data_IF_792935132599
#
_entry.id   IF_792935132599
#
_cell.length_a   1.000
_cell.length_b   1.000
_cell.length_c   1.000
_cell.angle_alpha   90.00
_cell.angle_beta   90.00
_cell.angle_gamma   90.00
#
_symmetry.space_group_name_H-M   'P 1'
#
loop_
_entity.id
_entity.type
_entity.pdbx_description
1 polymer ?
#
# COMPACT_ATOMS: atom_id res chain seq x y z
N UNK A 1 -10.15 44.95 31.76
CA UNK A 1 -10.99 43.91 31.63
C UNK A 1 -10.36 43.25 30.63
N UNK A 2 -9.84 42.48 30.41
CA UNK A 2 -9.19 41.30 29.48
C UNK A 2 -9.70 40.45 29.09
N UNK A 3 -10.60 40.14 28.22
CA UNK A 3 -11.34 38.93 27.91
C UNK A 3 -10.49 38.06 27.24
N UNK A 4 -10.54 36.72 27.89
CA UNK A 4 -9.87 35.56 27.40
C UNK A 4 -10.37 34.71 26.30
N UNK A 5 -10.68 35.11 24.99
CA UNK A 5 -11.02 34.15 24.48
C UNK A 5 -10.34 32.33 24.26
N UNK A 6 -10.62 31.51 24.48
CA UNK A 6 -10.41 30.27 24.15
C UNK A 6 -11.03 29.38 23.55
N UNK A 7 -10.45 29.81 22.25
CA UNK A 7 -10.52 28.37 20.43
C UNK A 7 -10.29 27.53 21.33
N UNK A 8 -11.56 26.55 21.07
CA UNK A 8 -11.07 24.98 21.41
C UNK A 8 -10.91 24.56 20.05
N UNK A 9 -10.26 24.02 19.56
CA UNK A 9 -9.59 23.68 18.52
C UNK A 9 -10.11 22.05 18.27
N UNK A 10 -11.31 21.98 17.98
CA UNK A 10 -11.68 20.44 17.70
C UNK A 10 -11.10 20.28 16.38
N UNK A 11 -10.08 19.42 16.61
CA UNK A 11 -9.67 18.33 15.55
C UNK A 11 -10.49 17.53 15.53
N UNK A 12 -11.07 17.22 14.41
CA UNK A 12 -11.63 15.70 14.40
C UNK A 12 -10.87 14.79 13.77
N UNK A 13 -10.22 14.18 14.18
CA UNK A 13 -9.71 12.53 13.97
C UNK A 13 -10.73 12.22 13.26
N UNK A 14 -10.73 12.53 11.92
CA UNK A 14 -11.24 11.45 10.66
C UNK A 14 -10.75 10.24 10.58
N UNK A 15 -11.35 9.32 11.81
CA UNK A 15 -11.36 7.50 11.74
C UNK A 15 -12.11 6.80 10.46
N UNK A 16 -10.71 6.97 9.25
CA UNK A 16 -11.49 6.15 8.39
C UNK A 16 -11.64 4.66 8.87
N UNK A 17 -12.69 4.59 9.11
CA UNK A 17 -13.38 3.28 9.42
C UNK A 17 -12.99 2.25 8.22
N UNK A 18 -12.29 1.19 8.92
CA UNK A 18 -11.90 -0.01 7.50
C UNK A 18 -13.45 -0.70 6.97
N UNK A 19 -13.43 -0.01 5.81
CA UNK A 19 -14.66 0.01 4.82
C UNK A 19 -15.25 -2.05 5.37
N UNK A 20 -16.07 -2.34 5.17
CA UNK A 20 -16.74 -4.24 5.54
C UNK A 20 -15.98 -4.80 4.80
N UNK A 21 -15.47 -6.05 5.51
CA UNK A 21 -14.65 -6.46 4.65
C UNK A 21 -14.79 -7.61 3.57
N UNK A 22 -16.26 -7.75 2.87
CA UNK A 22 -16.78 -7.94 1.67
C UNK A 22 -17.81 -7.48 1.72
N UNK A 23 -17.81 -6.29 0.41
CA UNK A 23 -19.38 -5.89 -0.52
C UNK A 23 -19.07 -6.48 -1.87
N UNK A 24 -19.84 -6.51 -2.42
CA UNK A 24 -19.97 -6.76 -3.86
C UNK A 24 -20.85 -5.81 -4.64
N UNK A 25 -20.20 -4.70 -5.44
CA UNK A 25 -20.38 -3.79 -6.59
C UNK A 25 -20.18 -3.95 -7.51
N UNK A 26 -21.78 -4.58 -8.35
CA UNK A 26 -21.61 -5.45 -9.59
C UNK A 26 -20.85 -6.53 -10.03
N UNK A 27 -19.64 -5.91 -10.63
CA UNK A 27 -18.87 -6.95 -11.19
C UNK A 27 -17.40 -6.95 -10.12
N UNK A 28 -17.36 -6.59 -9.11
CA UNK A 28 -16.61 -6.41 -8.64
C UNK A 28 -16.83 -6.87 -6.97
N UNK A 29 -15.97 -7.54 -6.38
CA UNK A 29 -16.46 -8.47 -4.99
C UNK A 29 -15.08 -7.81 -3.90
N UNK A 30 -15.38 -6.48 -3.10
CA UNK A 30 -14.52 -6.21 -2.19
C UNK A 30 -13.90 -6.96 -1.42
N UNK A 31 -12.64 -7.22 -1.29
CA UNK A 31 -12.02 -8.18 -0.28
C UNK A 31 -11.39 -7.73 0.80
N UNK A 32 -10.84 -8.31 2.15
CA UNK A 32 -10.54 -8.33 2.95
C UNK A 32 -9.20 -8.15 2.54
N UNK A 33 -8.62 -6.62 2.77
CA UNK A 33 -7.31 -5.90 2.34
C UNK A 33 -6.10 -6.71 3.33
N UNK A 34 -6.27 -7.08 4.66
CA UNK A 34 -5.73 -8.04 5.21
C UNK A 34 -5.51 -9.29 5.18
N UNK A 35 -6.09 -10.00 3.86
CA UNK A 35 -5.85 -11.35 3.35
C UNK A 35 -4.21 -10.96 2.80
N UNK A 36 -3.31 -12.09 3.29
CA UNK A 36 -1.99 -12.42 2.86
C UNK A 36 -1.66 -12.77 1.81
N UNK A 37 -2.44 -13.11 1.28
CA UNK A 37 -2.67 -13.35 -0.76
C UNK A 37 -2.76 -12.06 -1.01
N UNK A 38 -2.75 -10.69 -0.87
CA UNK A 38 -3.10 -9.71 -1.18
C UNK A 38 -1.50 -8.85 -1.64
N UNK A 39 -0.96 -8.92 0.13
CA UNK A 39 0.11 -8.88 0.43
C UNK A 39 1.20 -9.47 -0.32
N UNK A 40 1.32 -11.04 -0.69
CA UNK A 40 1.98 -11.42 -1.33
C UNK A 40 2.18 -11.38 -3.03
N UNK A 41 1.11 -10.82 -3.06
CA UNK A 41 0.09 -10.21 -4.79
C UNK A 41 1.07 -8.63 -4.99
N UNK A 42 1.22 -8.24 -3.69
CA UNK A 42 1.71 -6.79 -4.04
C UNK A 42 3.37 -6.68 -4.32
N UNK A 43 3.94 -8.07 -3.47
CA UNK A 43 5.19 -8.05 -3.58
C UNK A 43 5.52 -8.41 -5.07
N UNK A 44 4.73 -9.33 -5.43
CA UNK A 44 4.59 -9.55 -7.24
C UNK A 44 4.91 -8.75 -7.91
N UNK A 45 4.03 -7.63 -7.49
CA UNK A 45 3.85 -6.12 -8.22
C UNK A 45 5.11 -5.65 -8.18
N UNK A 46 5.94 -5.31 -6.95
CA UNK A 46 6.72 -4.62 -6.73
C UNK A 46 7.92 -4.98 -7.61
N UNK A 47 8.67 -6.76 -7.62
CA UNK A 47 9.44 -7.22 -8.41
C UNK A 47 9.13 -6.99 -10.00
N UNK A 48 7.97 -7.24 -10.83
CA UNK A 48 7.30 -6.71 -11.89
C UNK A 48 7.52 -5.33 -12.53
N UNK A 49 6.88 -4.78 -11.78
CA UNK A 49 6.76 -3.46 -12.30
C UNK A 49 7.06 -2.14 -11.38
N UNK A 50 6.65 -2.06 -10.30
CA UNK A 50 7.21 -1.14 -9.26
C UNK A 50 8.44 -0.76 -9.53
N UNK A 51 9.32 -1.78 -9.37
CA UNK A 51 11.07 -1.32 -9.54
C UNK A 51 11.72 -1.80 -10.49
N UNK A 52 11.17 -1.88 -11.29
CA UNK A 52 11.52 -2.11 -13.05
C UNK A 52 12.67 -1.00 -13.05
N UNK A 53 11.84 0.20 -12.69
CA UNK A 53 12.69 1.29 -13.60
C UNK A 53 13.03 2.56 -12.43
N UNK A 54 13.31 1.97 -10.86
CA UNK A 54 13.86 2.31 -9.94
C UNK A 54 14.96 2.66 -10.12
N UNK A 55 15.45 3.90 -9.71
CA UNK A 55 16.89 4.28 -9.59
C UNK A 55 17.13 4.49 -8.49
N UNK A 56 16.59 4.75 -7.36
CA UNK A 56 16.98 5.12 -5.96
C UNK A 56 16.66 3.89 -4.98
N UNK A 57 16.89 3.73 -4.01
CA UNK A 57 16.01 2.58 -3.03
C UNK A 57 14.77 1.95 -3.68
N UNK A 58 14.93 0.17 -3.12
CA UNK A 58 13.73 -0.60 -3.71
C UNK A 58 12.49 -0.15 -2.76
N UNK A 59 10.81 0.02 -3.75
CA UNK A 59 9.92 -0.04 -2.93
C UNK A 59 9.63 -1.55 -2.92
N UNK A 60 9.16 -1.60 -1.42
CA UNK A 60 8.75 -2.90 -0.77
C UNK A 60 6.82 -2.37 0.05
N UNK A 61 6.12 -3.58 -0.25
CA UNK A 61 5.03 -3.34 0.10
C UNK A 61 4.57 -3.30 1.31
N UNK A 62 4.21 -2.47 2.21
CA UNK A 62 3.85 -1.86 3.35
C UNK A 62 2.58 -2.34 3.92
N UNK A 63 1.64 -2.65 3.17
CA UNK A 63 0.03 -2.22 3.75
C UNK A 63 -0.69 -2.44 2.41
N UNK A 64 -1.31 -3.04 2.52
CA UNK A 64 -3.11 -3.24 1.46
C UNK A 64 -4.05 -2.09 2.36
N UNK A 65 -4.38 -1.48 1.65
CA UNK A 65 -5.54 -0.64 2.13
C UNK A 65 -6.97 -1.04 1.54
N UNK A 66 -6.52 -1.71 0.43
CA UNK A 66 -8.19 -1.76 -0.33
C UNK A 66 -7.54 -3.41 -1.79
N UNK A 67 -8.37 -4.00 -1.91
CA UNK A 67 -8.33 -5.23 -2.28
C UNK A 67 -9.62 -5.24 -3.14
N UNK A 68 -9.99 -5.80 -4.22
CA UNK A 68 -11.12 -5.81 -4.88
C UNK A 68 -10.79 -6.90 -6.30
N UNK A 69 -11.85 -8.19 -6.42
CA UNK A 69 -11.68 -9.32 -7.38
C UNK A 69 -12.70 -9.16 -8.16
N UNK A 70 -12.48 -8.81 -9.64
CA UNK A 70 -13.95 -9.06 -10.53
C UNK A 70 -14.55 -10.88 -10.00
N UNK A 71 -16.04 -11.12 -10.06
CA UNK A 71 -16.82 -12.07 -10.63
C UNK A 71 -16.09 -12.61 -12.02
N UNK A 72 -15.96 -13.45 -12.11
CA UNK A 72 -15.88 -14.93 -12.95
C UNK A 72 -13.86 -14.63 -13.31
N UNK A 73 -13.47 -13.59 -13.76
CA UNK A 73 -12.03 -13.58 -14.46
C UNK A 73 -11.03 -13.25 -13.37
N UNK A 74 -11.44 -13.01 -11.96
CA UNK A 74 -10.21 -13.15 -11.31
C UNK A 74 -9.18 -11.91 -10.83
N UNK A 75 -9.68 -11.00 -11.95
CA UNK A 75 -8.51 -9.79 -11.90
C UNK A 75 -8.60 -9.23 -10.69
N UNK A 76 -7.57 -8.72 -10.30
CA UNK A 76 -7.48 -8.22 -8.76
C UNK A 76 -6.90 -6.52 -8.94
N UNK A 77 -7.70 -5.91 -8.37
CA UNK A 77 -7.22 -4.23 -8.33
C UNK A 77 -7.23 -4.09 -6.60
N UNK A 78 -5.76 -3.46 -6.29
CA UNK A 78 -5.38 -3.05 -5.19
C UNK A 78 -4.92 -2.13 -4.82
N UNK A 79 -5.31 -0.84 -3.93
CA UNK A 79 -4.55 -0.18 -3.41
C UNK A 79 -3.34 -0.38 -2.22
N UNK A 80 -1.99 0.25 -2.26
CA UNK A 80 -0.86 -0.41 -1.67
C UNK A 80 0.04 0.47 -1.36
N UNK A 81 0.37 0.85 -0.29
CA UNK A 81 1.27 0.81 0.33
C UNK A 81 2.70 0.64 0.38
N UNK A 82 3.45 1.52 -0.55
CA UNK A 82 4.87 0.87 -0.30
C UNK A 82 5.76 1.99 0.68
N UNK A 83 7.14 1.64 0.65
CA UNK A 83 8.02 2.14 1.41
C UNK A 83 9.11 1.67 1.14
N UNK A 84 10.41 2.81 1.23
CA UNK A 84 11.53 2.45 0.77
C UNK A 84 12.30 1.54 1.72
N UNK A 85 12.75 0.29 1.15
CA UNK A 85 14.04 -0.30 1.51
C UNK A 85 15.23 0.40 2.10
N UNK A 86 15.90 -0.58 2.55
CA UNK A 86 17.71 -0.13 2.80
C UNK A 86 18.37 -0.33 1.40
N UNK A 87 17.78 -1.36 0.43
CA UNK A 87 18.58 -2.53 -0.47
C UNK A 87 17.87 -0.98 -1.45
N UNK A 88 19.17 -1.08 -2.45
CA UNK A 88 18.88 -0.38 -3.96
C UNK A 88 19.65 -1.38 -4.97
N UNK A 89 19.42 -0.91 -6.07
CA UNK A 89 20.20 -1.42 -6.96
C UNK A 89 21.80 -1.78 -7.32
N UNK A 90 22.39 -0.46 -7.06
CA UNK A 90 23.74 -0.43 -6.98
C UNK A 90 24.26 -0.32 -6.03
N UNK A 91 23.96 -0.99 -4.91
CA UNK A 91 24.33 -2.14 -4.02
C UNK A 91 25.26 -3.38 -4.46
N UNK A 92 24.25 -3.55 -5.11
CA UNK A 92 24.16 -4.85 -5.80
C UNK A 92 25.59 -5.08 -7.00
N UNK A 93 25.73 -4.45 -7.53
CA UNK A 93 27.10 -3.89 -8.58
C UNK A 93 28.45 -3.72 -8.12
N UNK A 94 28.67 -3.16 -6.84
CA UNK A 94 29.39 -3.23 -5.98
C UNK A 94 29.93 -4.85 -5.24
N UNK A 95 29.06 -5.08 -4.97
CA UNK A 95 29.34 -6.75 -4.60
C UNK A 95 30.17 -7.62 -5.60
N UNK A 96 29.76 -7.82 -7.15
CA UNK A 96 30.45 -8.59 -7.61
C UNK A 96 31.70 -8.16 -7.86
N UNK A 97 32.38 -7.30 -7.49
CA UNK A 97 33.86 -6.43 -8.17
C UNK A 97 34.69 -6.99 -7.03
N UNK A 98 34.16 -7.76 -5.90
CA UNK A 98 34.72 -8.21 -4.96
C UNK A 98 34.98 -9.97 -4.93
N UNK A 99 34.17 -10.55 -5.88
CA UNK A 99 33.94 -11.83 -5.81
C UNK A 99 35.33 -12.39 -7.14
#
# INVERSE_FOLDING_TARGET
MFKLLVLFALSTVAHFAPSPANSSDGKWIRQNPSDDRFLGLSWDAAVAAVNKHQTGKYLVPKKVLEAKTTKGSGQTEMVVIFQESWCSPQVYSALKTFA
#
